data_IF_457264362430
#
_entry.id   IF_457264362430
#
_cell.length_a   1.000
_cell.length_b   1.000
_cell.length_c   1.000
_cell.angle_alpha   90.00
_cell.angle_beta   90.00
_cell.angle_gamma   90.00
#
_symmetry.space_group_name_H-M   'P 1'
#
loop_
_entity.id
_entity.type
_entity.pdbx_description
1 polymer ?
#
# COMPACT_ATOMS: atom_id res chain seq x y z
N UNK A 1 19.22 10.07 -26.71
CA UNK A 1 18.01 8.92 -27.01
C UNK A 1 16.87 8.67 -27.25
N UNK A 2 16.45 8.71 -28.92
CA UNK A 2 14.87 8.89 -28.50
C UNK A 2 14.26 7.53 -28.60
N UNK A 3 13.69 6.97 -27.34
CA UNK A 3 13.04 5.60 -27.24
C UNK A 3 11.51 5.28 -27.87
N UNK A 4 11.31 6.10 -28.13
CA UNK A 4 9.60 6.32 -28.56
C UNK A 4 9.71 6.93 -29.91
N UNK A 5 9.03 6.31 -30.78
CA UNK A 5 8.56 7.01 -32.20
C UNK A 5 7.28 6.90 -32.55
N UNK A 6 6.78 8.00 -32.92
CA UNK A 6 4.64 7.52 -32.70
C UNK A 6 4.61 7.42 -31.27
N UNK A 7 4.19 6.07 -30.98
CA UNK A 7 3.87 5.55 -29.43
C UNK A 7 4.23 4.32 -29.65
N UNK A 8 5.14 4.08 -30.04
CA UNK A 8 6.04 2.52 -30.06
C UNK A 8 7.06 2.28 -29.24
N UNK A 9 8.05 1.56 -28.52
CA UNK A 9 9.09 1.65 -27.94
C UNK A 9 10.08 0.89 -28.64
N UNK A 10 10.85 1.72 -29.32
CA UNK A 10 11.88 1.27 -29.97
C UNK A 10 13.05 -0.13 -29.66
N UNK A 11 12.99 -0.11 -28.04
CA UNK A 11 13.81 -1.37 -27.53
C UNK A 11 12.99 -1.26 -26.21
N UNK A 12 13.34 -2.15 -25.23
CA UNK A 12 13.28 -2.94 -23.52
C UNK A 12 13.31 -1.27 -23.00
N UNK A 13 12.77 -0.33 -22.48
CA UNK A 13 12.68 0.35 -21.62
C UNK A 13 13.92 0.15 -19.86
N UNK A 14 13.91 -1.33 -19.88
CA UNK A 14 13.87 -1.87 -18.76
C UNK A 14 15.62 -2.14 -18.55
N UNK A 15 15.90 -2.40 -20.20
CA UNK A 15 17.64 -2.23 -20.54
C UNK A 15 18.32 -1.38 -21.04
N UNK A 16 17.11 -0.15 -20.48
CA UNK A 16 18.11 1.47 -20.63
C UNK A 16 18.87 1.65 -19.50
N UNK A 17 20.19 2.21 -19.21
CA UNK A 17 20.94 2.84 -18.27
C UNK A 17 20.61 3.33 -17.11
N UNK A 18 19.62 2.44 -16.50
CA UNK A 18 18.68 3.73 -15.66
C UNK A 18 19.88 3.43 -14.42
N UNK A 19 19.69 4.13 -13.12
CA UNK A 19 19.92 3.99 -11.80
C UNK A 19 19.15 4.43 -11.09
N UNK A 20 18.28 2.97 -10.77
CA UNK A 20 16.89 2.57 -9.72
C UNK A 20 18.06 3.21 -8.77
N UNK A 21 17.50 4.07 -8.05
CA UNK A 21 18.43 4.43 -6.55
C UNK A 21 16.74 3.54 -5.93
N UNK A 22 17.13 2.86 -5.16
CA UNK A 22 15.87 2.28 -4.69
C UNK A 22 15.87 3.03 -2.95
N UNK A 23 15.50 3.77 -2.97
CA UNK A 23 14.92 4.79 -1.44
C UNK A 23 14.75 3.54 -0.85
N UNK A 24 15.92 2.84 0.14
CA UNK A 24 15.45 2.10 1.41
C UNK A 24 15.05 2.74 2.38
N UNK A 25 14.43 3.97 2.44
CA UNK A 25 13.94 4.72 3.42
C UNK A 25 13.03 4.17 3.88
N UNK A 26 12.89 3.91 5.64
CA UNK A 26 11.65 4.13 6.57
C UNK A 26 10.31 4.45 5.86
N UNK A 27 10.35 5.42 5.71
CA UNK A 27 8.97 5.70 4.88
C UNK A 27 8.61 4.75 3.71
N UNK A 28 9.52 4.44 2.66
CA UNK A 28 9.21 3.91 1.57
C UNK A 28 8.84 2.32 1.96
N UNK A 29 9.53 1.84 2.53
CA UNK A 29 9.10 1.02 3.74
C UNK A 29 8.01 0.64 4.14
N UNK A 30 7.56 1.41 5.03
CA UNK A 30 6.08 1.38 5.66
C UNK A 30 5.35 1.87 4.24
N UNK A 31 5.31 2.64 3.34
CA UNK A 31 4.17 2.97 2.16
C UNK A 31 4.19 1.34 1.63
N UNK A 32 5.53 0.79 1.05
CA UNK A 32 5.16 -0.76 0.32
C UNK A 32 4.48 -1.74 2.13
N UNK A 33 4.27 -1.44 2.80
CA UNK A 33 3.38 -1.84 3.97
C UNK A 33 2.00 -1.77 4.11
N UNK A 34 1.45 -0.74 4.09
CA UNK A 34 0.53 0.03 3.60
C UNK A 34 0.10 -0.29 2.65
N UNK A 35 0.22 -0.69 1.06
CA UNK A 35 0.10 -0.63 0.12
C UNK A 35 -0.44 -2.59 0.18
N UNK A 36 0.49 -3.00 0.51
CA UNK A 36 0.43 -4.85 0.44
C UNK A 36 -0.80 -5.44 1.46
N UNK A 37 -0.82 -4.42 3.21
CA UNK A 37 -1.95 -5.00 3.46
C UNK A 37 -3.07 -3.94 3.16
N UNK A 38 -3.64 -2.98 2.28
CA UNK A 38 -4.66 -2.41 1.77
C UNK A 38 -4.83 -3.68 0.96
N UNK A 39 -3.80 -4.14 -0.09
CA UNK A 39 -4.63 -5.24 -0.82
C UNK A 39 -4.98 -6.53 0.17
N UNK A 40 -4.13 -6.97 0.94
CA UNK A 40 -4.86 -7.94 2.18
C UNK A 40 -6.00 -7.77 2.97
N UNK A 41 -6.27 -7.03 3.03
CA UNK A 41 -7.45 -6.27 3.30
C UNK A 41 -9.06 -6.57 2.50
N UNK A 42 -8.59 -5.90 1.45
CA UNK A 42 -9.36 -6.43 -0.09
C UNK A 42 -9.76 -7.38 -0.18
N UNK A 43 -9.09 -8.85 -0.35
CA UNK A 43 -8.59 -10.07 -0.43
C UNK A 43 -9.43 -11.51 0.67
N UNK A 44 -9.02 -10.53 1.71
CA UNK A 44 -9.74 -11.09 2.93
C UNK A 44 -11.02 -10.80 3.70
N UNK A 45 -12.25 -11.62 4.04
CA UNK A 45 -13.79 -11.65 3.93
C UNK A 45 -13.39 -11.15 5.61
N UNK A 46 -12.36 -11.84 6.21
CA UNK A 46 -12.63 -11.23 7.45
C UNK A 46 -12.68 -9.70 7.80
N UNK A 47 -12.35 -9.13 7.09
CA UNK A 47 -12.55 -7.44 7.24
C UNK A 47 -13.46 -7.05 6.70
N UNK A 48 -14.64 -7.41 6.59
CA UNK A 48 -15.85 -6.82 5.54
C UNK A 48 -16.52 -6.25 6.89
N UNK A 49 -16.98 -5.65 7.21
CA UNK A 49 -17.32 -4.78 8.28
C UNK A 49 -16.89 -4.65 9.06
N UNK A 50 -15.27 -4.33 8.93
CA UNK A 50 -14.39 -3.93 10.31
C UNK A 50 -14.37 -2.59 10.20
N UNK A 51 -13.92 -1.32 11.27
CA UNK A 51 -13.43 -0.85 11.11
C UNK A 51 -12.12 -0.20 10.49
N UNK A 52 -11.98 0.77 9.98
CA UNK A 52 -11.02 1.15 9.20
C UNK A 52 -9.54 1.49 10.64
N UNK A 53 -9.93 1.80 11.86
CA UNK A 53 -9.01 1.52 12.44
C UNK A 53 -8.61 0.20 13.04
N UNK A 54 -9.19 -0.75 13.16
CA UNK A 54 -8.62 -2.15 13.10
C UNK A 54 -7.66 -2.60 12.23
N UNK A 55 -7.54 -2.13 11.22
CA UNK A 55 -7.02 -2.05 10.07
C UNK A 55 -5.90 -1.49 10.00
N UNK A 56 -6.19 -0.58 10.59
CA UNK A 56 -4.81 0.56 10.94
C UNK A 56 -4.13 0.09 12.37
N UNK A 57 -4.76 -0.67 13.25
CA UNK A 57 -3.93 -1.37 14.51
C UNK A 57 -2.95 -2.28 14.33
N UNK A 58 -4.00 -3.79 13.18
CA UNK A 58 -3.41 -4.38 12.54
C UNK A 58 -1.63 -4.31 12.08
N UNK A 59 -1.90 -2.99 11.26
CA UNK A 59 -0.60 -2.36 10.36
C UNK A 59 0.48 -1.76 11.15
N UNK A 60 0.23 -1.52 12.44
CA UNK A 60 0.87 -0.76 13.61
C UNK A 60 1.97 -2.50 13.82
N UNK A 61 0.84 -3.20 14.42
CA UNK A 61 1.29 -4.32 15.31
C UNK A 61 2.44 -5.17 14.22
N UNK A 62 1.90 -4.79 12.93
CA UNK A 62 2.86 -5.88 11.58
C UNK A 62 3.90 -4.98 11.58
N UNK A 63 4.28 -3.40 11.67
CA UNK A 63 5.33 -3.30 11.69
C UNK A 63 6.13 -3.38 13.13
N UNK A 64 5.87 -3.23 14.00
CA UNK A 64 6.04 -3.38 15.30
C UNK A 64 6.68 -4.85 15.06
N UNK A 65 6.18 -6.11 14.85
CA UNK A 65 6.54 -7.91 14.45
C UNK A 65 7.49 -7.56 13.56
N UNK A 66 6.99 -6.68 11.96
CA UNK A 66 7.86 -7.40 11.26
C UNK A 66 8.20 -6.36 10.24
N UNK A 67 8.47 -5.44 10.77
CA UNK A 67 9.01 -4.16 9.99
C UNK A 67 10.44 -3.72 9.56
N UNK A 68 11.50 -4.01 10.84
CA UNK A 68 13.27 -3.70 10.64
C UNK A 68 13.35 -5.17 12.30
N UNK A 69 14.50 -5.59 11.24
CA UNK A 69 15.13 -6.30 12.45
C UNK A 69 16.17 -5.25 13.06
N UNK A 70 16.67 -3.94 12.32
CA UNK A 70 17.00 -3.23 13.07
C UNK A 70 16.26 -2.27 13.90
N UNK A 71 16.62 -2.27 14.96
CA UNK A 71 15.70 -0.95 16.26
C UNK A 71 15.29 0.53 16.05
N UNK A 72 16.60 0.77 15.23
CA UNK A 72 16.27 2.20 14.65
C UNK A 72 15.91 2.52 13.52
N UNK A 73 16.23 1.77 12.71
CA UNK A 73 14.93 1.65 11.40
C UNK A 73 13.49 1.24 11.18
N UNK A 74 13.33 0.54 12.53
CA UNK A 74 12.20 0.14 12.90
C UNK A 74 11.49 1.12 13.68
N UNK A 75 11.66 1.91 14.72
CA UNK A 75 11.87 3.04 15.31
C UNK A 75 11.13 4.22 14.16
N UNK A 76 12.13 4.56 13.55
CA UNK A 76 11.72 5.70 12.30
C UNK A 76 10.80 5.23 11.05
N UNK A 77 10.26 3.87 11.07
CA UNK A 77 9.25 2.93 9.74
C UNK A 77 7.74 3.30 11.31
N UNK A 78 8.44 3.16 12.39
CA UNK A 78 6.64 3.91 13.29
C UNK A 78 6.44 4.85 13.04
N UNK A 79 7.06 6.12 13.57
CA UNK A 79 7.33 7.48 13.35
C UNK A 79 6.64 7.99 12.38
N UNK A 80 7.29 7.74 11.47
CA UNK A 80 6.74 7.65 9.78
C UNK A 80 5.33 7.65 10.00
N UNK A 81 4.97 6.13 10.10
CA UNK A 81 3.40 5.61 9.97
C UNK A 81 2.94 6.39 10.96
N UNK A 82 3.41 6.85 12.38
CA UNK A 82 2.41 7.59 13.31
C UNK A 82 2.60 9.26 12.73
N UNK A 83 3.20 9.58 12.29
CA UNK A 83 3.85 11.12 11.68
C UNK A 83 2.55 12.12 11.37
N UNK A 84 1.36 11.71 10.49
CA UNK A 84 -0.10 12.33 10.71
C UNK A 84 -1.48 11.66 11.28
N UNK A 85 -1.03 10.83 12.50
CA UNK A 85 -1.79 10.03 13.06
C UNK A 85 -2.50 9.01 11.61
N UNK A 86 -3.81 8.43 12.48
CA UNK A 86 -5.29 7.89 11.75
C UNK A 86 -5.37 8.27 10.88
N UNK A 87 -5.76 9.72 10.72
CA UNK A 87 -6.50 10.53 9.89
C UNK A 87 -5.54 10.42 8.39
N UNK A 88 -4.52 10.17 8.32
CA UNK A 88 -3.81 10.10 7.05
C UNK A 88 -4.27 8.86 6.53
N UNK A 89 -4.54 7.87 6.64
CA UNK A 89 -4.65 6.86 6.31
C UNK A 89 -6.12 5.93 6.24
N UNK A 90 -7.14 6.67 7.41
CA UNK A 90 -8.53 6.48 7.20
C UNK A 90 -9.16 6.16 6.49
N UNK A 91 -8.83 7.06 5.99
CA UNK A 91 -9.59 6.83 3.82
C UNK A 91 -9.09 5.99 3.07
N UNK A 92 -7.84 5.46 3.08
CA UNK A 92 -7.67 4.39 2.36
C UNK A 92 -7.42 3.19 2.87
N UNK A 93 -7.35 2.71 4.40
CA UNK A 93 -8.10 1.50 4.57
C UNK A 93 -9.79 1.74 4.29
N UNK A 94 -10.43 2.63 4.60
CA UNK A 94 -12.07 2.32 4.95
C UNK A 94 -12.27 2.58 3.32
N UNK A 95 -11.85 2.76 2.38
CA UNK A 95 -11.79 2.47 1.01
C UNK A 95 -11.23 0.85 0.51
N UNK A 96 -10.75 0.18 1.24
CA UNK A 96 -9.60 -0.88 1.30
C UNK A 96 -11.22 -2.47 2.11
N UNK A 97 -12.19 -1.39 2.93
CA UNK A 97 -12.86 -2.43 3.49
C UNK A 97 -14.26 -2.61 2.58
N UNK A 98 -14.46 -1.66 2.18
CA UNK A 98 -15.59 -0.99 1.37
C UNK A 98 -15.51 -2.33 0.29
N UNK A 99 -14.48 -2.39 -0.40
CA UNK A 99 -14.11 -3.42 -2.09
C UNK A 99 -15.05 -4.75 -1.38
N UNK A 100 -14.75 -4.63 -0.26
CA UNK A 100 -15.48 -6.22 0.12
C UNK A 100 -17.02 -6.22 0.24
N UNK A 101 -17.34 -4.82 0.58
CA UNK A 101 -18.49 -4.48 1.08
C UNK A 101 -19.86 -4.57 -0.27
N UNK A 102 -19.25 -3.90 -1.00
CA UNK A 102 -20.09 -3.59 -2.37
C UNK A 102 -20.16 -5.04 -3.17
N UNK A 103 -21.72 -5.16 -3.24
CA UNK A 103 -22.21 -6.79 -3.67
C UNK A 103 -22.06 -6.24 -5.22
N UNK A 104 -20.97 -6.82 -5.76
CA UNK A 104 -20.39 -6.96 -7.07
C UNK A 104 -21.69 -6.10 -7.73
N UNK A 105 -20.97 -5.12 -8.23
CA UNK A 105 -21.38 -4.64 -9.52
C UNK A 105 -21.64 -4.95 -11.07
N UNK A 106 -22.54 -6.15 -10.57
CA UNK A 106 -22.69 -6.89 -11.78
C UNK A 106 -23.45 -6.35 -12.96
N UNK A 107 -23.77 -6.56 -13.93
CA UNK A 107 -24.65 -5.92 -15.06
C UNK A 107 -26.31 -6.01 -14.71
N UNK A 108 -26.12 -7.10 -13.54
CA UNK A 108 -27.91 -7.64 -13.28
C UNK A 108 -27.60 -6.95 -12.08
N UNK A 109 -27.34 -6.48 -11.49
CA UNK A 109 -27.62 -5.27 -10.42
C UNK A 109 -27.49 -3.77 -10.69
N UNK A 110 -27.88 -3.26 -11.92
CA UNK A 110 -28.11 -2.04 -12.56
C UNK A 110 -29.58 -1.88 -12.89
N UNK A 111 -30.36 -0.49 -12.05
CA UNK A 111 -32.22 -0.27 -12.28
C UNK A 111 -32.37 -0.42 -13.70
#
# INVERSE_FOLDING_TARGET
>A
MIAVIGDQFIGDPCMLAHNCIPTKSAKDKVERIVIKECRRIKEDKKYAGLSSRVAWQDVEDFIEECGSEDPEEKDAMLHHFHRYGFAARQRTFRRAIMKLEDPKCTMDSIP
#
